data_IF_969415981964
#
_entry.id   IF_969415981964
#
_cell.length_a   1.000
_cell.length_b   1.000
_cell.length_c   1.000
_cell.angle_alpha   90.00
_cell.angle_beta   90.00
_cell.angle_gamma   90.00
#
_symmetry.space_group_name_H-M   'P 1'
#
loop_
_entity.id
_entity.type
_entity.pdbx_description
1 polymer ?
#
# COMPACT_ATOMS: atom_id res chain seq x y z
N UNK A 1 -1.34 67.08 -46.14
CA UNK A 1 -2.50 66.74 -44.72
C UNK A 1 -2.01 66.22 -43.83
N UNK A 2 -2.45 66.47 -42.20
CA UNK A 2 -1.18 65.46 -40.90
C UNK A 2 -2.43 65.28 -39.98
N UNK A 3 -1.39 64.47 -38.69
CA UNK A 3 -2.27 64.27 -37.33
C UNK A 3 -3.05 63.17 -37.12
N UNK A 4 -2.38 62.32 -36.83
CA UNK A 4 -1.93 61.77 -35.12
C UNK A 4 -3.31 62.24 -34.24
N UNK A 5 -3.93 61.12 -33.07
CA UNK A 5 -3.05 60.13 -32.35
C UNK A 5 -4.29 59.80 -31.28
N UNK A 6 -4.18 58.55 -30.96
CA UNK A 6 -4.43 58.07 -29.39
C UNK A 6 -4.34 57.06 -29.01
N UNK A 7 -3.71 56.87 -28.02
CA UNK A 7 -3.33 55.22 -27.18
C UNK A 7 -4.64 54.59 -26.31
N UNK A 8 -4.97 53.40 -26.35
CA UNK A 8 -5.38 52.51 -25.60
C UNK A 8 -5.69 50.97 -25.21
N UNK A 9 -4.85 50.44 -24.39
CA UNK A 9 -4.85 48.91 -24.64
C UNK A 9 -6.43 48.36 -24.33
N UNK A 10 -6.53 47.09 -25.31
CA UNK A 10 -7.82 46.40 -25.21
C UNK A 10 -7.84 45.54 -23.84
N UNK A 11 -7.94 45.71 -23.08
CA UNK A 11 -8.25 45.06 -21.42
C UNK A 11 -9.51 44.45 -22.14
N UNK A 12 -9.48 43.01 -22.61
CA UNK A 12 -10.28 42.42 -22.47
C UNK A 12 -10.29 41.37 -21.30
N UNK A 13 -11.55 41.30 -20.64
CA UNK A 13 -11.63 41.09 -18.78
C UNK A 13 -11.17 38.85 -18.79
N UNK A 14 -10.27 39.09 -18.40
CA UNK A 14 -10.12 37.94 -17.39
C UNK A 14 -10.79 37.96 -16.17
N UNK A 15 -11.89 37.34 -16.39
CA UNK A 15 -12.83 36.92 -14.99
C UNK A 15 -12.06 35.91 -14.70
N UNK A 16 -11.33 36.45 -13.67
CA UNK A 16 -11.01 35.65 -12.42
C UNK A 16 -11.42 34.70 -11.87
N UNK A 17 -11.62 33.05 -12.59
CA UNK A 17 -11.96 32.01 -11.66
C UNK A 17 -11.47 31.93 -10.11
N UNK A 18 -13.00 32.45 -9.47
CA UNK A 18 -13.10 32.13 -8.15
C UNK A 18 -12.91 30.91 -7.80
N UNK A 19 -11.45 30.82 -6.87
CA UNK A 19 -10.99 29.53 -6.21
C UNK A 19 -11.79 29.70 -5.14
N UNK A 20 -12.36 28.16 -5.52
CA UNK A 20 -13.16 28.00 -4.17
C UNK A 20 -12.39 27.26 -2.73
N UNK A 21 -12.51 28.39 -1.89
CA UNK A 21 -12.15 28.00 -0.54
C UNK A 21 -13.41 27.19 0.06
N UNK A 22 -13.87 26.14 -0.03
CA UNK A 22 -14.25 25.32 0.46
C UNK A 22 -14.20 24.96 1.58
N UNK A 23 -14.84 25.82 2.83
CA UNK A 23 -14.60 25.46 4.28
C UNK A 23 -14.51 24.29 4.92
N UNK A 24 -13.37 23.69 5.40
CA UNK A 24 -13.33 22.05 5.43
C UNK A 24 -14.42 21.79 6.79
N UNK A 25 -14.94 20.47 6.52
CA UNK A 25 -15.95 20.06 7.68
C UNK A 25 -15.83 20.35 8.98
N UNK A 26 -16.75 20.71 9.27
CA UNK A 26 -16.63 21.19 11.03
C UNK A 26 -16.05 20.13 11.67
N UNK A 27 -15.79 18.76 10.84
CA UNK A 27 -15.40 17.13 12.01
C UNK A 27 -14.77 16.65 10.90
N UNK A 28 -13.74 16.16 11.21
CA UNK A 28 -12.70 15.20 10.04
C UNK A 28 -12.46 13.78 10.51
N UNK A 29 -12.63 13.17 9.85
CA UNK A 29 -12.17 11.68 10.36
C UNK A 29 -10.96 11.38 10.17
N UNK A 30 -10.25 10.73 11.46
CA UNK A 30 -8.61 10.53 11.37
C UNK A 30 -8.42 8.86 11.72
N UNK A 31 -7.53 8.05 11.09
CA UNK A 31 -7.46 6.94 11.87
C UNK A 31 -5.78 6.80 12.02
N UNK A 32 -5.64 6.62 13.48
CA UNK A 32 -4.06 6.80 13.95
C UNK A 32 -3.52 5.10 14.13
N UNK A 33 -2.49 4.79 13.50
CA UNK A 33 -1.69 3.51 14.00
C UNK A 33 -0.56 3.70 14.98
N UNK A 34 -0.37 2.87 15.64
CA UNK A 34 0.83 2.95 16.82
C UNK A 34 1.23 1.55 15.85
N UNK A 35 2.90 2.01 16.64
CA UNK A 35 4.03 1.49 15.83
C UNK A 35 3.62 -0.39 16.45
N UNK A 36 3.18 -0.61 17.06
CA UNK A 36 2.56 -1.85 17.61
C UNK A 36 1.45 -2.59 16.94
N UNK A 37 0.70 -2.20 16.16
CA UNK A 37 -0.35 -2.17 14.88
C UNK A 37 -1.53 -2.14 15.43
N UNK A 38 -1.67 -1.48 16.69
CA UNK A 38 -3.02 -1.08 17.09
C UNK A 38 -3.69 0.00 16.31
N UNK A 39 -5.07 0.26 15.64
CA UNK A 39 -5.42 0.97 15.26
C UNK A 39 -6.86 1.77 15.51
N UNK A 40 -7.20 2.92 15.32
CA UNK A 40 -8.03 3.87 16.43
C UNK A 40 -8.68 5.02 16.12
N UNK A 41 -9.81 4.87 14.75
CA UNK A 41 -10.55 6.51 14.41
C UNK A 41 -11.12 7.22 15.49
N UNK A 42 -11.00 8.15 15.13
CA UNK A 42 -10.85 9.77 15.83
C UNK A 42 -11.74 10.35 14.84
N UNK A 43 -12.73 11.38 15.73
CA UNK A 43 -13.48 12.30 15.19
C UNK A 43 -12.30 13.73 15.65
N UNK A 44 -11.68 14.55 14.78
CA UNK A 44 -10.81 16.09 14.74
C UNK A 44 -12.11 17.03 14.73
N UNK A 45 -11.84 17.40 15.41
CA UNK A 45 -12.75 19.10 15.46
C UNK A 45 -11.72 20.29 14.81
N UNK A 46 -12.81 21.28 14.75
CA UNK A 46 -11.67 22.52 14.48
C UNK A 46 -10.74 22.67 15.27
N UNK A 47 -11.20 22.87 16.30
CA UNK A 47 -9.66 23.63 17.44
C UNK A 47 -8.70 22.21 17.74
N UNK A 48 -8.88 21.17 17.62
CA UNK A 48 -7.87 19.95 17.96
C UNK A 48 -6.49 20.15 17.20
N UNK A 49 -5.18 19.95 18.09
CA UNK A 49 -4.31 20.16 17.65
C UNK A 49 -3.58 18.62 17.70
N UNK A 50 -2.19 18.34 17.55
CA UNK A 50 -1.51 17.35 17.93
C UNK A 50 -1.39 16.61 19.24
N UNK A 51 -1.47 17.78 20.22
CA UNK A 51 -1.32 17.41 21.89
C UNK A 51 -2.44 16.74 22.11
N UNK A 52 -4.01 17.32 21.64
CA UNK A 52 -5.14 16.88 22.42
C UNK A 52 -5.62 15.22 21.50
N UNK A 53 -5.06 15.09 20.36
CA UNK A 53 -5.17 13.92 19.85
C UNK A 53 -4.20 13.02 20.56
N UNK A 54 -3.05 13.22 21.04
CA UNK A 54 -1.93 12.33 22.16
C UNK A 54 -2.58 12.07 22.62
N UNK A 55 -3.33 13.11 23.82
CA UNK A 55 -4.32 13.07 24.99
C UNK A 55 -4.82 11.98 24.81
N UNK A 56 -5.88 12.33 24.03
CA UNK A 56 -7.27 10.96 23.56
C UNK A 56 -6.41 10.02 23.15
N UNK A 57 -5.76 9.85 22.54
CA UNK A 57 -4.83 8.32 22.38
C UNK A 57 -4.12 7.78 23.43
N UNK A 58 -3.72 8.44 24.59
CA UNK A 58 -3.29 8.09 25.61
C UNK A 58 -4.59 7.88 26.57
N UNK A 59 -5.81 8.08 26.57
CA UNK A 59 -6.97 7.54 27.42
C UNK A 59 -7.43 6.54 26.40
N UNK A 60 -7.28 6.59 25.28
CA UNK A 60 -7.88 4.98 24.41
C UNK A 60 -7.32 4.05 24.46
N UNK A 61 -5.73 4.05 24.87
CA UNK A 61 -5.08 2.81 24.83
C UNK A 61 -3.98 2.73 25.90
N UNK A 62 -4.42 3.36 26.50
CA UNK A 62 -3.94 3.52 28.50
C UNK A 62 -2.03 3.64 28.13
N UNK A 63 -1.62 4.31 26.88
CA UNK A 63 -0.31 4.30 26.90
C UNK A 63 0.11 5.24 27.11
N UNK A 64 1.43 5.79 27.81
CA UNK A 64 2.28 6.75 27.76
C UNK A 64 2.44 7.51 26.25
N UNK A 65 1.87 8.99 26.01
CA UNK A 65 2.33 9.37 24.61
C UNK A 65 3.22 10.64 24.57
N UNK A 66 3.97 11.06 26.23
CA UNK A 66 5.00 11.70 26.23
C UNK A 66 6.33 12.04 25.38
N UNK A 67 6.23 10.74 25.08
CA UNK A 67 7.46 10.54 23.94
C UNK A 67 7.01 9.44 22.70
N UNK A 68 5.83 10.10 22.05
CA UNK A 68 5.52 9.59 21.13
C UNK A 68 5.51 11.10 19.95
N UNK A 69 5.79 10.93 18.59
CA UNK A 69 5.48 11.57 17.56
C UNK A 69 4.51 11.42 16.83
N UNK A 70 3.36 11.99 16.18
CA UNK A 70 2.25 11.69 15.49
C UNK A 70 3.27 12.09 13.87
N UNK A 71 2.91 10.83 13.33
CA UNK A 71 3.50 11.46 12.04
C UNK A 71 2.11 11.15 10.34
N UNK A 72 2.89 12.20 9.71
CA UNK A 72 2.16 12.14 8.47
C UNK A 72 3.23 11.99 6.95
N UNK A 73 3.34 10.85 6.72
CA UNK A 73 4.66 10.92 5.78
C UNK A 73 6.07 10.98 6.64
N UNK A 74 6.64 12.04 5.59
CA UNK A 74 8.10 13.04 5.95
C UNK A 74 7.80 13.77 6.90
N UNK A 75 6.51 14.07 7.62
CA UNK A 75 5.88 15.96 8.13
C UNK A 75 5.96 15.04 9.30
N UNK A 76 6.36 15.34 11.11
CA UNK A 76 6.23 15.61 12.47
C UNK A 76 5.06 16.85 12.38
N UNK A 77 3.92 16.05 12.90
CA UNK A 77 3.11 17.08 13.86
C UNK A 77 3.04 17.43 15.18
N UNK A 78 3.98 18.43 15.21
CA UNK A 78 3.82 19.06 16.38
C UNK A 78 2.55 19.81 16.98
N UNK A 79 1.73 20.42 16.20
CA UNK A 79 0.62 21.47 16.91
C UNK A 79 -0.11 21.53 15.65
N UNK A 80 -0.25 22.27 14.37
CA UNK A 80 -1.11 22.36 13.18
C UNK A 80 -1.11 21.15 12.43
N UNK A 81 -2.93 20.60 12.70
CA UNK A 81 -3.53 19.80 12.03
C UNK A 81 -4.29 20.32 10.51
N UNK A 82 -3.70 21.17 10.15
CA UNK A 82 -4.95 22.16 8.62
C UNK A 82 -4.71 21.05 7.32
N UNK A 83 -3.13 20.43 7.38
CA UNK A 83 -2.52 19.70 6.52
C UNK A 83 -3.38 18.13 6.31
N UNK A 84 -4.05 17.86 7.36
CA UNK A 84 -4.89 16.55 7.31
C UNK A 84 -6.22 16.15 6.70
N UNK A 85 -6.43 16.07 6.05
CA UNK A 85 -7.90 15.78 4.64
C UNK A 85 -8.67 14.95 5.68
N UNK A 86 -10.28 14.53 5.32
CA UNK A 86 -11.11 14.06 6.18
C UNK A 86 -10.16 12.16 5.45
N UNK A 87 -10.77 11.22 6.73
CA UNK A 87 -10.05 9.53 6.00
C UNK A 87 -8.80 9.58 6.26
N UNK A 88 -7.84 10.39 6.75
CA UNK A 88 -6.72 10.14 6.37
C UNK A 88 -5.65 9.53 7.51
N UNK A 89 -4.89 8.79 7.19
CA UNK A 89 -4.20 7.68 7.90
C UNK A 89 -2.68 8.15 8.94
N UNK A 90 -2.81 8.41 10.45
CA UNK A 90 -1.40 8.95 11.00
C UNK A 90 -0.81 7.56 11.30
N UNK A 91 0.40 7.98 11.79
CA UNK A 91 0.80 7.15 12.25
C UNK A 91 1.78 7.45 13.66
N UNK A 92 1.65 7.07 15.03
CA UNK A 92 2.31 7.28 16.13
C UNK A 92 3.32 6.42 16.41
N UNK A 93 4.51 6.78 16.99
CA UNK A 93 5.88 6.53 16.66
C UNK A 93 6.22 7.13 18.18
N UNK A 94 7.05 5.97 19.02
CA UNK A 94 8.42 6.70 19.59
C UNK A 94 9.73 7.31 19.33
N UNK A 95 10.02 8.51 19.93
CA UNK A 95 10.77 9.45 19.64
C UNK A 95 11.50 8.49 20.03
N UNK A 96 13.02 8.16 18.87
CA UNK A 96 14.07 7.32 19.34
C UNK A 96 15.15 8.15 20.52
N UNK A 97 15.06 9.20 21.47
CA UNK A 97 16.02 9.84 22.09
C UNK A 97 16.41 9.53 22.99
N UNK A 98 17.47 8.90 22.85
CA UNK A 98 17.97 8.05 24.02
C UNK A 98 18.12 8.66 25.43
N UNK A 99 16.63 7.95 26.26
CA UNK A 99 16.80 8.39 27.80
C UNK A 99 16.01 6.94 27.91
N UNK A 100 16.63 6.08 28.81
CA UNK A 100 16.46 5.10 29.93
C UNK A 100 15.53 5.79 30.67
N UNK A 101 14.10 5.45 30.62
CA UNK A 101 13.11 5.71 31.21
C UNK A 101 12.45 4.27 31.37
N UNK A 102 12.28 3.91 32.85
CA UNK A 102 12.01 2.13 32.85
C UNK A 102 10.39 2.05 32.73
N UNK A 103 10.00 1.01 31.86
CA UNK A 103 8.52 0.80 31.66
C UNK A 103 7.85 0.28 32.57
N UNK A 104 6.94 1.64 32.93
CA UNK A 104 5.60 0.95 33.95
C UNK A 104 5.39 -0.35 33.75
N UNK A 105 5.74 -1.32 34.40
CA UNK A 105 4.75 -2.35 34.80
C UNK A 105 3.19 -2.51 34.88
N UNK A 106 2.06 -2.34 33.77
CA UNK A 106 1.12 -2.00 33.51
C UNK A 106 0.65 -2.95 32.69
N UNK A 107 0.04 -4.29 33.08
CA UNK A 107 -0.81 -5.46 32.27
C UNK A 107 -1.99 -4.86 31.53
N UNK A 108 -1.73 -5.09 30.13
CA UNK A 108 -2.59 -5.16 29.52
C UNK A 108 -4.17 -5.82 29.28
N UNK A 109 -5.10 -5.15 29.57
CA UNK A 109 -6.65 -5.81 29.14
C UNK A 109 -6.91 -5.44 28.25
N UNK A 110 -7.57 -6.60 27.25
CA UNK A 110 -8.10 -5.92 25.76
C UNK A 110 -9.44 -5.63 25.96
N UNK A 111 -10.09 -5.52 27.21
CA UNK A 111 -11.73 -5.15 27.60
C UNK A 111 -11.75 -3.88 27.72
N UNK A 112 -10.78 -2.99 27.53
CA UNK A 112 -10.78 -1.68 27.61
C UNK A 112 -10.51 -0.77 26.24
N UNK A 113 -10.02 -1.64 25.12
CA UNK A 113 -9.22 -0.73 24.30
C UNK A 113 -11.20 -0.61 22.70
N UNK A 114 -11.71 -1.37 22.88
CA UNK A 114 -13.07 -1.69 22.42
C UNK A 114 -14.16 -0.48 22.81
N UNK A 115 -14.22 -0.13 23.99
CA UNK A 115 -15.62 0.45 24.13
C UNK A 115 -16.11 1.76 24.07
N UNK A 116 -14.90 2.25 23.24
CA UNK A 116 -15.14 3.71 22.77
C UNK A 116 -14.64 3.84 20.84
N UNK A 117 -14.34 2.81 20.18
CA UNK A 117 -14.94 2.91 19.13
C UNK A 117 -16.02 2.70 17.87
N UNK A 118 -16.53 3.85 17.61
CA UNK A 118 -17.93 4.23 17.21
C UNK A 118 -17.56 3.89 15.50
N UNK A 119 -16.64 3.24 15.20
CA UNK A 119 -16.69 3.27 14.17
C UNK A 119 -17.05 1.96 13.04
N UNK A 120 -17.31 2.03 11.78
CA UNK A 120 -17.65 0.91 10.97
C UNK A 120 -16.81 -0.38 10.66
N UNK A 121 -17.68 -1.31 10.54
CA UNK A 121 -16.90 -2.27 10.24
C UNK A 121 -15.39 -2.49 9.02
N UNK A 122 -15.95 -1.69 7.71
CA UNK A 122 -14.83 -1.30 7.03
C UNK A 122 -15.17 0.08 6.72
N UNK A 123 -13.96 1.19 6.77
CA UNK A 123 -14.24 2.41 6.02
C UNK A 123 -12.75 2.88 5.58
N UNK A 124 -13.13 3.15 4.29
CA UNK A 124 -12.43 3.48 2.90
C UNK A 124 -11.29 4.64 3.67
N UNK A 125 -9.72 4.67 3.58
CA UNK A 125 -8.95 5.81 3.68
C UNK A 125 -8.45 6.24 2.62
N UNK A 126 -8.20 7.73 2.68
CA UNK A 126 -7.60 8.96 2.20
C UNK A 126 -8.08 8.60 0.61
N UNK A 127 -9.27 8.26 0.54
CA UNK A 127 -10.00 8.58 -1.07
C UNK A 127 -10.80 9.31 -1.26
N UNK A 128 -10.86 10.67 -2.57
CA UNK A 128 -12.01 11.42 -2.96
C UNK A 128 -13.57 10.65 -3.09
N UNK A 129 -14.28 11.00 -2.01
CA UNK A 129 -15.54 10.65 -2.38
C UNK A 129 -16.34 10.89 -4.13
N UNK A 130 -15.38 11.81 -4.52
CA UNK A 130 -16.55 12.20 -5.64
C UNK A 130 -15.48 11.38 -6.65
N UNK A 131 -14.79 10.27 -6.83
CA UNK A 131 -13.68 9.56 -7.80
C UNK A 131 -14.21 8.00 -7.98
N UNK A 132 -14.36 7.59 -9.52
CA UNK A 132 -14.89 6.67 -9.89
C UNK A 132 -14.23 5.65 -9.12
N UNK A 133 -13.14 5.48 -9.20
CA UNK A 133 -12.49 4.59 -7.62
C UNK A 133 -13.19 4.32 -6.66
N UNK A 134 -13.55 5.77 -5.78
CA UNK A 134 -14.30 5.75 -5.04
C UNK A 134 -15.28 4.39 -4.69
N UNK A 135 -16.26 5.07 -6.05
CA UNK A 135 -17.80 4.74 -5.97
C UNK A 135 -17.59 3.20 -6.40
N UNK A 136 -16.61 2.39 -6.93
CA UNK A 136 -16.47 1.01 -6.96
C UNK A 136 -15.77 0.28 -5.65
N UNK A 137 -15.19 0.80 -5.13
CA UNK A 137 -14.27 0.16 -4.14
C UNK A 137 -15.61 0.20 -2.59
N UNK A 138 -16.17 1.40 -3.08
CA UNK A 138 -17.45 1.53 -1.71
C UNK A 138 -18.81 0.09 -2.27
N UNK A 139 -18.84 -0.23 -3.64
CA UNK A 139 -19.51 -1.13 -4.17
C UNK A 139 -19.30 -2.82 -3.25
N UNK A 140 -17.70 -2.48 -3.42
CA UNK A 140 -17.06 -3.82 -3.15
C UNK A 140 -17.13 -3.92 -1.79
N UNK A 141 -16.87 -3.08 -0.98
CA UNK A 141 -17.39 -2.65 0.56
C UNK A 141 -18.46 -2.93 0.89
N UNK A 142 -19.78 -2.30 0.30
CA UNK A 142 -21.21 -3.10 0.45
C UNK A 142 -21.26 -4.56 0.51
N UNK A 143 -20.91 -4.90 -0.19
CA UNK A 143 -20.61 -6.35 -0.62
C UNK A 143 -20.35 -7.54 0.55
N UNK A 144 -19.19 -7.07 0.86
CA UNK A 144 -18.47 -7.45 1.71
C UNK A 144 -19.33 -7.46 3.41
N UNK A 145 -19.49 -6.05 3.42
CA UNK A 145 -20.79 -5.68 4.38
C UNK A 145 -21.34 -6.38 4.84
N UNK A 146 -21.97 -7.01 4.05
CA UNK A 146 -23.40 -7.32 3.67
C UNK A 146 -22.93 -8.65 4.25
N UNK A 147 -22.08 -9.50 3.40
CA UNK A 147 -21.62 -11.05 3.64
C UNK A 147 -21.12 -11.11 5.09
N UNK A 148 -20.67 -10.53 5.95
CA UNK A 148 -20.00 -10.15 6.96
C UNK A 148 -21.50 -10.24 7.35
N UNK A 149 -22.47 -9.25 7.54
CA UNK A 149 -23.89 -9.48 8.24
C UNK A 149 -24.48 -10.44 8.19
N UNK A 150 -24.38 -11.34 7.45
CA UNK A 150 -24.98 -12.56 6.81
C UNK A 150 -24.24 -13.82 7.04
N UNK A 151 -23.15 -13.68 8.42
CA UNK A 151 -22.15 -14.74 9.24
C UNK A 151 -20.96 -15.63 8.20
N UNK A 152 -21.06 -14.94 6.78
CA UNK A 152 -19.99 -15.42 5.67
C UNK A 152 -18.66 -14.82 6.37
N UNK A 153 -17.92 -15.44 7.04
CA UNK A 153 -16.29 -15.60 7.48
C UNK A 153 -15.53 -15.59 6.65
N UNK A 154 -14.15 -14.26 6.36
CA UNK A 154 -13.34 -14.53 5.71
C UNK A 154 -12.67 -15.95 5.53
N UNK A 155 -11.71 -16.21 4.89
CA UNK A 155 -10.92 -17.34 4.85
C UNK A 155 -9.52 -16.60 5.38
N UNK A 156 -8.42 -17.26 6.01
CA UNK A 156 -7.26 -17.20 5.80
C UNK A 156 -6.57 -17.88 4.95
N UNK A 157 -5.80 -16.95 3.91
CA UNK A 157 -4.81 -17.59 3.08
C UNK A 157 -3.60 -18.07 3.81
N UNK A 158 -3.47 -19.04 3.18
CA UNK A 158 -2.27 -20.24 3.61
C UNK A 158 -0.49 -20.29 3.49
N UNK A 159 -0.37 -19.31 2.20
CA UNK A 159 0.32 -19.26 1.26
C UNK A 159 1.25 -17.69 1.49
N UNK A 160 2.52 -17.61 1.52
CA UNK A 160 3.22 -16.29 1.40
C UNK A 160 3.55 -16.27 2.72
N UNK A 161 4.58 -14.96 2.89
CA UNK A 161 4.40 -14.33 5.04
C UNK A 161 4.18 -13.81 5.35
N UNK A 162 2.94 -12.65 5.32
CA UNK A 162 2.12 -12.07 5.66
C UNK A 162 0.94 -12.72 5.80
N UNK A 163 0.00 -11.69 7.13
CA UNK A 163 -1.69 -12.48 7.47
C UNK A 163 -2.27 -11.89 5.74
N UNK A 164 -2.93 -12.62 5.18
CA UNK A 164 -4.15 -12.03 4.00
C UNK A 164 -5.10 -12.97 4.02
N UNK A 165 -6.42 -12.32 4.08
CA UNK A 165 -7.75 -13.10 3.85
C UNK A 165 -8.67 -12.86 3.13
N UNK A 166 -9.61 -13.91 2.24
CA UNK A 166 -10.25 -13.62 1.37
C UNK A 166 -11.47 -13.91 2.04
N UNK A 167 -11.83 -12.38 1.19
CA UNK A 167 -13.52 -11.70 1.53
C UNK A 167 -14.84 -12.45 0.56
N UNK A 168 -15.40 -12.88 0.93
CA UNK A 168 -16.72 -13.45 -0.27
C UNK A 168 -17.70 -13.03 0.17
N UNK A 169 -18.75 -12.78 -1.21
CA UNK A 169 -19.80 -12.39 -0.85
C UNK A 169 -21.05 -13.19 -0.49
N UNK A 170 -22.16 -12.82 -0.59
CA UNK A 170 -23.56 -13.58 0.40
C UNK A 170 -23.70 -15.37 -0.94
N UNK A 171 -23.05 -15.38 -1.45
CA UNK A 171 -22.62 -16.90 -2.55
C UNK A 171 -21.76 -17.14 -2.29
N UNK A 172 -21.11 -16.79 -1.47
CA UNK A 172 -19.82 -18.05 -1.46
C UNK A 172 -18.83 -17.22 -2.43
N UNK A 173 -19.40 -16.82 -3.36
CA UNK A 173 -17.53 -16.67 -4.14
C UNK A 173 -16.53 -15.25 -3.84
N UNK A 174 -15.84 -15.73 -4.04
CA UNK A 174 -14.34 -14.68 -3.44
C UNK A 174 -14.18 -13.54 -4.29
N UNK A 175 -14.65 -12.07 -3.43
CA UNK A 175 -14.47 -10.95 -3.84
C UNK A 175 -13.37 -10.09 -3.72
N UNK A 176 -12.44 -10.26 -2.93
CA UNK A 176 -11.68 -9.55 -2.26
C UNK A 176 -10.37 -10.24 -1.47
N UNK A 177 -9.49 -9.84 -1.52
CA UNK A 177 -8.20 -10.30 -0.61
C UNK A 177 -7.72 -8.75 0.03
N UNK A 178 -7.63 -9.13 1.30
CA UNK A 178 -7.48 -8.41 2.15
C UNK A 178 -6.27 -8.22 3.02
N UNK A 179 -5.06 -7.55 3.37
CA UNK A 179 -3.87 -7.87 3.74
C UNK A 179 -3.59 -6.34 4.79
N UNK A 180 -4.06 -7.13 6.23
CA UNK A 180 -3.50 -5.73 7.10
C UNK A 180 -1.85 -5.75 7.31
N UNK A 181 -1.49 -4.50 7.47
CA UNK A 181 -0.06 -3.73 7.17
C UNK A 181 0.28 -4.21 8.24
N UNK A 182 -0.10 -4.84 9.62
CA UNK A 182 0.58 -5.14 10.59
C UNK A 182 0.75 -6.29 10.91
N UNK A 183 0.09 -7.20 9.74
CA UNK A 183 0.19 -8.55 9.84
C UNK A 183 1.20 -9.21 8.63
N UNK A 184 2.29 -7.98 7.86
CA UNK A 184 2.82 -8.65 6.81
C UNK A 184 4.38 -8.99 8.06
N UNK A 185 5.25 -9.48 6.82
CA UNK A 185 6.75 -9.81 7.36
C UNK A 185 7.20 -8.78 8.63
N UNK A 186 7.72 -9.44 9.45
CA UNK A 186 8.51 -9.12 10.46
C UNK A 186 7.61 -7.88 11.49
N UNK A 187 6.06 -7.63 10.78
CA UNK A 187 5.07 -7.24 11.60
C UNK A 187 4.89 -7.49 12.98
N UNK A 188 4.54 -6.41 14.06
CA UNK A 188 4.28 -6.98 15.24
C UNK A 188 3.64 -8.42 15.54
N UNK A 189 2.55 -8.14 14.55
CA UNK A 189 0.81 -9.09 14.62
C UNK A 189 1.44 -10.15 13.58
N UNK A 190 2.42 -10.50 12.92
CA UNK A 190 2.52 -11.40 11.64
C UNK A 190 2.04 -12.87 12.57
N UNK A 191 0.87 -13.74 11.36
CA UNK A 191 0.34 -14.96 11.76
C UNK A 191 1.09 -16.14 11.71
N UNK A 192 2.52 -15.80 11.13
CA UNK A 192 3.29 -16.62 10.64
C UNK A 192 4.96 -17.03 11.63
N UNK A 193 4.24 -16.38 12.14
CA UNK A 193 5.56 -16.03 13.08
C UNK A 193 6.55 -15.30 12.91
N UNK A 194 6.77 -14.37 11.84
CA UNK A 194 8.02 -13.62 11.27
C UNK A 194 7.78 -12.60 11.80
N UNK A 195 7.90 -12.49 13.09
CA UNK A 195 7.82 -11.24 14.21
C UNK A 195 9.12 -10.83 14.06
N UNK A 196 9.46 -9.66 14.63
CA UNK A 196 10.51 -8.90 15.45
C UNK A 196 11.30 -7.44 15.34
N UNK A 197 9.85 -7.03 14.43
CA UNK A 197 10.51 -5.21 14.25
C UNK A 197 9.19 -4.71 14.60
N UNK A 198 9.28 -3.24 14.94
CA UNK A 198 8.18 -2.43 14.85
C UNK A 198 7.73 -1.88 13.15
N UNK A 199 6.54 -1.12 13.47
CA UNK A 199 6.10 -1.01 12.20
C UNK A 199 6.79 0.58 11.86
N UNK A 200 7.40 1.12 10.82
CA UNK A 200 8.36 2.68 10.58
C UNK A 200 9.45 1.57 10.38
N UNK A 201 9.97 0.65 10.85
CA UNK A 201 11.48 0.34 10.96
C UNK A 201 11.83 -0.87 9.25
N UNK A 202 12.74 -0.51 8.97
CA UNK A 202 13.52 -1.15 7.47
C UNK A 202 13.14 -3.13 7.72
N UNK A 203 12.24 -2.81 6.34
CA UNK A 203 11.35 -4.18 6.46
C UNK A 203 12.25 -5.51 6.14
N UNK A 204 11.54 -6.24 5.24
CA UNK A 204 12.61 -7.56 4.36
C UNK A 204 13.22 -6.72 2.94
N UNK A 205 12.79 -5.65 2.57
CA UNK A 205 13.33 -4.42 1.38
C UNK A 205 13.88 -4.19 2.67
N UNK A 206 15.35 -3.08 2.26
CA UNK A 206 15.74 -2.14 3.76
C UNK A 206 15.23 -0.89 3.77
N UNK A 207 14.86 -0.62 2.09
CA UNK A 207 14.26 0.47 1.79
C UNK A 207 12.89 0.72 1.41
N UNK A 208 11.92 -0.37 2.20
CA UNK A 208 10.93 -0.29 2.52
C UNK A 208 10.61 -0.58 4.08
N UNK A 209 9.64 0.54 4.42
CA UNK A 209 9.06 0.15 5.95
C UNK A 209 7.92 -1.11 6.48
N UNK A 210 8.52 -1.68 7.48
CA UNK A 210 7.42 -2.59 8.06
C UNK A 210 6.25 -1.50 8.38
N UNK A 211 5.43 -2.40 7.46
CA UNK A 211 3.83 -1.55 7.45
C UNK A 211 3.44 -0.85 6.62
N UNK A 212 4.25 -0.50 5.58
CA UNK A 212 4.34 0.09 4.73
C UNK A 212 3.56 -0.61 2.78
N UNK A 213 3.40 -2.21 3.60
CA UNK A 213 3.06 -2.33 2.10
C UNK A 213 1.56 -2.45 1.28
N UNK A 214 0.88 -1.98 2.21
CA UNK A 214 -0.67 -1.85 2.21
C UNK A 214 -0.89 -0.19 1.14
N UNK A 215 -0.14 0.73 1.53
CA UNK A 215 0.00 1.74 0.73
C UNK A 215 0.49 1.51 -0.79
N UNK A 216 1.66 1.26 -1.10
CA UNK A 216 1.90 0.40 -2.43
C UNK A 216 1.03 0.12 -3.09
N UNK A 217 0.68 -1.09 -2.39
CA UNK A 217 -0.58 -1.65 -3.32
C UNK A 217 -1.51 -1.08 -3.63
N UNK A 218 -1.94 0.04 -3.27
CA UNK A 218 -2.50 0.94 -3.82
C UNK A 218 -2.23 1.92 -4.54
N UNK A 219 -0.55 2.31 -4.23
CA UNK A 219 -0.24 3.05 -5.38
C UNK A 219 0.23 2.74 -6.66
N UNK A 220 0.37 1.13 -6.58
CA UNK A 220 0.72 0.61 -7.91
C UNK A 220 -0.87 0.95 -8.62
N UNK A 221 -1.82 0.35 -7.63
CA UNK A 221 -3.16 0.78 -8.84
C UNK A 221 -3.53 2.12 -9.31
N UNK A 222 -2.82 2.90 -8.88
CA UNK A 222 -3.44 4.62 -8.93
C UNK A 222 -2.27 5.16 -10.11
N UNK A 223 -1.27 4.61 -10.24
CA UNK A 223 -0.36 4.36 -11.46
C UNK A 223 -0.74 3.82 -12.71
N UNK A 224 -1.90 2.85 -12.76
CA UNK A 224 -2.05 2.27 -13.52
C UNK A 224 -2.69 2.70 -14.30
N UNK A 225 -2.53 3.65 -15.57
CA UNK A 225 -3.78 4.81 -16.05
C UNK A 225 -4.43 3.59 -16.66
N UNK A 226 -5.28 4.29 -17.30
CA UNK A 226 -6.66 3.12 -17.64
C UNK A 226 -6.50 2.08 -17.43
N UNK A 227 -6.02 1.49 -16.65
CA UNK A 227 -5.99 -0.29 -15.89
C UNK A 227 -4.72 -0.65 -17.28
N UNK A 228 -4.19 0.14 -17.73
CA UNK A 228 -3.12 -0.56 -19.02
C UNK A 228 -2.57 -1.47 -18.60
N UNK A 229 -2.15 -1.67 -17.42
CA UNK A 229 -1.21 -3.39 -16.52
C UNK A 229 -2.86 -3.80 -16.53
N UNK A 230 -3.10 -3.71 -15.90
CA UNK A 230 -4.60 -4.65 -15.20
C UNK A 230 -4.35 -4.61 -13.81
N UNK A 231 -4.04 -3.42 -12.85
CA UNK A 231 -4.10 -4.05 -11.74
C UNK A 231 -5.35 -4.49 -11.06
N UNK A 232 -5.19 -4.89 -10.18
CA UNK A 232 -7.03 -5.43 -9.93
C UNK A 232 -7.37 -3.80 -8.94
N UNK A 233 -8.99 -3.29 -8.69
CA UNK A 233 -9.25 -2.30 -7.95
C UNK A 233 -8.47 -2.66 -6.26
N UNK A 234 -7.86 -1.65 -6.24
CA UNK A 234 -6.93 -1.80 -4.69
C UNK A 234 -7.02 -0.31 -4.10
N UNK A 235 -7.59 -0.58 -2.86
CA UNK A 235 -7.59 0.42 -1.88
C UNK A 235 -7.04 0.80 -0.02
N UNK A 236 -6.99 0.85 0.31
CA UNK A 236 -6.11 1.31 1.74
C UNK A 236 -7.79 1.40 2.36
N UNK A 237 -7.74 0.38 3.60
CA UNK A 237 -9.07 0.45 4.11
C UNK A 237 -8.79 0.19 6.00
N UNK A 238 -9.72 0.92 6.75
CA UNK A 238 -9.98 0.27 8.25
C UNK A 238 -10.98 -0.78 8.52
N UNK A 239 -10.32 -1.88 8.48
CA UNK A 239 -11.75 -3.21 8.63
C UNK A 239 -11.22 -3.32 9.98
N UNK A 240 -12.94 -3.89 11.04
CA UNK A 240 -12.88 -4.70 12.02
C UNK A 240 -13.35 -6.23 11.62
N UNK A 241 -12.39 -7.05 12.66
CA UNK A 241 -12.80 -8.64 12.21
C UNK A 241 -11.98 -9.11 13.53
N UNK A 242 -12.70 -10.05 13.69
CA UNK A 242 -12.12 -11.59 14.54
C UNK A 242 -11.42 -12.11 14.18
N UNK A 243 -11.05 -12.08 13.12
CA UNK A 243 -10.15 -13.23 12.11
C UNK A 243 -8.76 -12.59 12.31
N UNK A 244 -8.60 -11.47 12.51
CA UNK A 244 -7.34 -10.50 12.51
C UNK A 244 -6.74 -10.91 13.08
N UNK A 245 -5.29 -11.49 13.21
CA UNK A 245 -4.17 -11.83 14.16
C UNK A 245 -3.79 -10.38 15.23
N UNK A 246 -3.61 -10.86 16.58
CA UNK A 246 -2.96 -10.25 17.51
C UNK A 246 -1.96 -11.33 18.53
N UNK A 247 -0.87 -10.29 18.07
CA UNK A 247 -0.08 -11.19 19.06
C UNK A 247 0.06 -10.05 20.44
N UNK A 248 0.13 -11.19 21.58
CA UNK A 248 0.02 -10.49 22.62
C UNK A 248 1.62 -10.24 23.00
N UNK A 249 1.97 -9.21 23.21
CA UNK A 249 2.95 -8.59 23.42
C UNK A 249 4.07 -10.23 24.60
N UNK A 250 4.81 -10.52 23.71
CA UNK A 250 5.71 -11.45 24.77
C UNK A 250 6.45 -11.28 25.49
N UNK A 251 6.32 -10.68 26.66
CA UNK A 251 7.79 -10.23 28.21
C UNK A 251 7.93 -11.75 28.65
N UNK A 252 8.69 -12.40 28.03
CA UNK A 252 9.57 -13.42 28.69
C UNK A 252 9.18 -14.71 29.79
N UNK A 253 7.63 -15.00 30.00
CA UNK A 253 7.52 -15.90 30.83
C UNK A 253 6.62 -17.19 29.73
N UNK A 254 7.76 -18.26 30.14
CA UNK A 254 7.16 -19.84 29.55
C UNK A 254 6.17 -20.11 29.88
N UNK A 255 5.19 -19.74 29.67
CA UNK A 255 3.71 -20.28 30.33
C UNK A 255 3.05 -21.71 29.08
N UNK A 256 3.96 -22.53 28.65
CA UNK A 256 3.09 -23.79 27.80
C UNK A 256 2.24 -23.95 29.21
N UNK A 257 0.78 -23.96 28.19
CA UNK A 257 -0.82 -24.39 28.98
C UNK A 257 -1.22 -23.27 29.52
N UNK A 258 -1.60 -22.20 28.27
CA UNK A 258 -3.24 -21.45 29.11
C UNK A 258 -3.98 -22.20 27.62
N UNK A 259 -5.22 -22.93 27.86
CA UNK A 259 -6.02 -22.97 26.68
C UNK A 259 -6.44 -21.48 26.29
N UNK A 260 -6.50 -21.62 25.07
CA UNK A 260 -6.75 -20.22 24.23
C UNK A 260 -8.64 -20.12 24.44
N UNK A 261 -8.86 -19.09 25.50
CA UNK A 261 -10.01 -18.72 25.31
C UNK A 261 -10.05 -18.23 24.53
N UNK A 262 -10.73 -18.67 23.53
CA UNK A 262 -11.61 -18.09 22.54
C UNK A 262 -12.43 -16.85 23.37
N UNK A 263 -12.24 -15.75 23.32
CA UNK A 263 -12.80 -13.90 23.26
C UNK A 263 -12.38 -14.22 21.73
N UNK A 264 -13.05 -13.98 21.23
CA UNK A 264 -13.91 -13.19 19.38
C UNK A 264 -13.31 -12.26 19.67
N UNK A 265 -12.36 -11.37 20.03
CA UNK A 265 -12.42 -9.94 19.91
C UNK A 265 -12.34 -9.75 18.47
N UNK A 266 -12.77 -8.00 18.35
CA UNK A 266 -13.27 -7.74 17.15
C UNK A 266 -11.98 -6.43 17.35
N UNK A 267 -11.20 -7.33 15.58
CA UNK A 267 -9.61 -6.53 16.26
C UNK A 267 -9.64 -4.93 15.02
N UNK A 268 -9.67 -3.86 14.87
CA UNK A 268 -9.04 -2.68 13.95
C UNK A 268 -8.08 -2.69 13.43
N UNK A 269 -7.78 -3.04 11.82
CA UNK A 269 -6.71 -2.95 11.27
C UNK A 269 -6.51 -2.28 10.33
N UNK A 270 -5.38 -1.34 9.94
CA UNK A 270 -5.36 -1.09 8.05
C UNK A 270 -4.54 -1.85 7.41
N UNK A 271 -5.56 -1.84 6.33
CA UNK A 271 -4.96 -3.21 5.55
C UNK A 271 -5.39 -2.42 3.75
N UNK A 272 -4.46 -3.15 2.91
CA UNK A 272 -5.12 -2.68 1.66
C UNK A 272 -6.03 -3.99 1.52
N UNK A 273 -7.51 -3.27 0.63
CA UNK A 273 -8.14 -4.28 -0.09
C UNK A 273 -8.09 -4.09 -1.36
N UNK A 274 -7.71 -5.31 -2.02
CA UNK A 274 -7.45 -5.61 -3.84
C UNK A 274 -8.81 -6.28 -4.37
N UNK A 275 -9.53 -6.30 -4.76
CA UNK A 275 -10.60 -7.37 -5.66
C UNK A 275 -10.01 -8.45 -6.02
N UNK A 276 -10.33 -9.21 -5.89
CA UNK A 276 -9.93 -11.01 -5.84
C UNK A 276 -10.81 -11.01 -7.27
N UNK A 277 -9.86 -11.55 -8.49
CA UNK A 277 -9.43 -11.53 -9.73
C UNK A 277 -10.10 -13.41 -9.84
N UNK A 278 -11.17 -14.13 -10.28
CA UNK A 278 -10.51 -15.15 -10.78
C UNK A 278 -10.18 -15.19 -11.71
N UNK A 279 -9.32 -16.57 -11.41
CA UNK A 279 -8.38 -17.00 -12.11
C UNK A 279 -7.85 -18.25 -12.17
N UNK A 280 -7.16 -18.98 -12.82
CA UNK A 280 -6.99 -20.33 -13.14
C UNK A 280 -5.30 -21.04 -12.23
N UNK A 281 -3.84 -20.33 -12.43
CA UNK A 281 -3.39 -20.76 -12.04
C UNK A 281 -2.17 -19.25 -11.95
N UNK A 282 -1.24 -19.59 -11.29
CA UNK A 282 0.15 -18.33 -11.11
C UNK A 282 1.15 -18.84 -12.87
N UNK A 283 1.58 -17.87 -12.86
CA UNK A 283 2.61 -17.81 -14.10
C UNK A 283 3.65 -19.12 -13.82
N UNK A 284 4.06 -19.16 -12.31
CA UNK A 284 5.00 -20.08 -12.62
C UNK A 284 4.54 -21.49 -13.24
N UNK A 285 3.22 -22.13 -12.86
CA UNK A 285 2.79 -23.26 -13.23
C UNK A 285 2.30 -23.44 -14.88
N UNK A 286 2.74 -22.30 -15.58
CA UNK A 286 2.44 -22.33 -16.87
C UNK A 286 4.19 -21.98 -17.76
N UNK A 287 3.71 -22.24 -18.72
CA UNK A 287 4.86 -21.97 -19.89
C UNK A 287 4.84 -20.48 -20.13
N UNK A 288 5.88 -19.74 -20.46
CA UNK A 288 5.94 -18.18 -20.84
C UNK A 288 5.48 -18.41 -22.34
N UNK A 289 5.84 -19.49 -22.81
CA UNK A 289 5.39 -19.49 -24.42
C UNK A 289 4.36 -19.05 -24.55
N UNK A 290 2.97 -19.08 -23.90
CA UNK A 290 1.27 -18.64 -24.05
C UNK A 290 0.84 -17.09 -24.02
N UNK A 291 2.38 -17.05 -22.92
CA UNK A 291 1.51 -15.17 -22.55
C UNK A 291 1.98 -14.45 -23.79
N UNK A 292 0.44 -13.35 -23.75
CA UNK A 292 0.79 -12.26 -24.72
C UNK A 292 1.89 -11.44 -24.55
N UNK A 293 2.20 -10.76 -25.61
CA UNK A 293 3.28 -9.56 -25.98
C UNK A 293 2.85 -8.96 -25.02
N UNK A 294 1.57 -8.17 -25.52
CA UNK A 294 0.83 -6.74 -25.10
C UNK A 294 1.12 -6.95 -23.37
N UNK A 295 0.76 -8.36 -23.03
CA UNK A 295 0.21 -8.43 -21.66
C UNK A 295 1.62 -8.31 -20.58
N UNK A 296 3.11 -8.74 -21.28
CA UNK A 296 4.34 -8.83 -20.35
C UNK A 296 4.69 -7.27 -20.81
N UNK A 297 4.58 -6.61 -21.90
CA UNK A 297 4.90 -5.23 -22.10
C UNK A 297 4.15 -4.10 -21.38
N UNK A 298 2.99 -4.22 -20.95
CA UNK A 298 1.66 -3.37 -20.06
C UNK A 298 2.14 -3.81 -18.64
N UNK A 299 3.08 -4.56 -18.23
CA UNK A 299 2.69 -4.96 -16.47
C UNK A 299 4.23 -4.84 -16.26
N UNK A 300 5.51 -5.07 -17.38
CA UNK A 300 6.85 -4.55 -17.70
C UNK A 300 7.17 -3.37 -17.32
N UNK A 301 6.33 -2.48 -18.07
CA UNK A 301 6.17 -1.01 -18.11
C UNK A 301 5.72 -0.43 -16.55
N UNK A 302 4.74 -0.89 -16.28
CA UNK A 302 4.14 -0.86 -14.94
C UNK A 302 5.25 -0.71 -14.29
N UNK A 303 5.87 -2.25 -13.69
CA UNK A 303 6.80 -2.53 -12.92
C UNK A 303 8.55 -1.90 -13.25
N UNK A 304 8.66 -0.96 -14.47
CA UNK A 304 9.67 -0.30 -14.45
C UNK A 304 9.37 0.85 -13.91
N UNK A 305 7.86 1.79 -13.83
CA UNK A 305 7.54 2.72 -13.34
C UNK A 305 8.31 3.14 -11.93
N UNK A 306 7.08 1.90 -11.36
CA UNK A 306 7.67 2.06 -9.58
C UNK A 306 8.68 1.50 -9.12
N UNK A 307 9.47 0.53 -10.15
CA UNK A 307 10.65 0.05 -9.52
C UNK A 307 10.43 -1.19 -8.39
N UNK A 308 9.37 -2.47 -8.84
CA UNK A 308 9.15 -3.36 -8.51
C UNK A 308 10.27 -4.25 -7.86
N UNK A 309 10.45 -4.52 -6.06
CA UNK A 309 11.83 -5.34 -6.37
C UNK A 309 10.92 -6.67 -5.94
N UNK A 310 9.94 -7.57 -6.58
CA UNK A 310 9.84 -8.38 -6.35
C UNK A 310 8.57 -8.99 -7.35
N UNK A 311 8.85 -8.63 -8.51
CA UNK A 311 8.17 -9.17 -9.78
C UNK A 311 8.39 -10.62 -10.30
N UNK A 312 8.08 -11.59 -9.68
CA UNK A 312 7.95 -12.83 -9.79
C UNK A 312 6.78 -13.59 -10.51
N UNK A 313 7.19 -14.53 -10.84
CA UNK A 313 6.22 -15.48 -12.10
C UNK A 313 4.97 -16.00 -11.23
N UNK A 314 5.01 -16.04 -9.65
CA UNK A 314 3.81 -16.19 -8.67
C UNK A 314 3.01 -15.21 -8.28
N UNK A 315 3.26 -14.08 -8.85
CA UNK A 315 2.52 -12.57 -8.89
C UNK A 315 1.96 -12.11 -9.35
N UNK A 316 1.76 -12.93 -11.04
CA UNK A 316 1.27 -13.15 -11.68
C UNK A 316 -0.21 -14.10 -12.55
N UNK A 317 -1.34 -13.74 -12.22
CA UNK A 317 -2.72 -14.57 -12.61
C UNK A 317 -2.29 -15.03 -13.55
N UNK A 318 -2.95 -15.98 -14.29
CA UNK A 318 -3.25 -16.21 -15.38
C UNK A 318 -4.83 -17.05 -15.54
N UNK A 319 -5.26 -15.98 -16.36
CA UNK A 319 -6.81 -16.73 -16.30
C UNK A 319 -6.94 -17.17 -17.85
N UNK A 320 -8.01 -18.13 -18.37
CA UNK A 320 -8.03 -18.64 -19.27
C UNK A 320 -9.06 -17.96 -20.42
N UNK A 321 -9.14 -17.23 -21.32
CA UNK A 321 -9.98 -15.94 -22.11
C UNK A 321 -11.45 -17.39 -22.70
N UNK A 322 -10.93 -18.26 -23.04
CA UNK A 322 -11.48 -19.06 -23.81
C UNK A 322 -11.28 -20.74 -23.79
N UNK A 323 -12.16 -21.07 -23.19
CA UNK A 323 -12.35 -23.09 -23.09
C UNK A 323 -12.37 -23.87 -23.62
N UNK A 324 -12.57 -23.22 -24.94
CA UNK A 324 -12.14 -24.10 -26.75
C UNK A 324 -10.78 -24.24 -27.32
N UNK A 325 -10.10 -22.62 -27.20
CA UNK A 325 -8.60 -22.45 -27.98
C UNK A 325 -7.15 -22.79 -27.03
N UNK A 326 -6.75 -23.91 -27.06
CA UNK A 326 -5.88 -23.87 -26.29
C UNK A 326 -4.55 -23.13 -26.93
N UNK A 327 -4.22 -21.56 -25.60
CA UNK A 327 -3.50 -21.40 -25.43
C UNK A 327 -3.40 -19.86 -25.41
N UNK A 328 -4.71 -19.11 -25.42
CA UNK A 328 -5.19 -17.44 -25.12
C UNK A 328 -5.53 -17.40 -23.76
N UNK A 329 -4.38 -16.99 -23.28
CA UNK A 329 -4.61 -16.32 -21.21
C UNK A 329 -4.35 -15.60 -21.12
N UNK A 330 -5.00 -14.54 -20.14
CA UNK A 330 -4.76 -13.14 -20.08
C UNK A 330 -3.96 -13.15 -18.72
N UNK A 331 -2.77 -12.33 -18.53
CA UNK A 331 -1.82 -11.91 -17.25
C UNK A 331 -2.42 -10.86 -16.85
N UNK A 332 -2.90 -11.20 -15.23
CA UNK A 332 -3.25 -9.92 -13.89
C UNK A 332 -2.14 -9.69 -12.92
N UNK A 333 -1.35 -8.30 -13.45
CA UNK A 333 -0.42 -8.50 -11.99
C UNK A 333 -0.69 -7.93 -10.87
N UNK A 334 -0.58 -8.72 -9.62
CA UNK A 334 -0.55 -8.95 -8.13
C UNK A 334 0.41 -8.81 -7.42
N UNK A 335 0.31 -7.91 -5.82
CA UNK A 335 1.32 -8.24 -4.92
C UNK A 335 2.19 -7.32 -5.33
N UNK A 336 2.33 -5.68 -5.60
CA UNK A 336 2.73 -4.83 -5.42
C UNK A 336 3.65 -4.37 -4.18
N UNK A 337 3.35 -5.04 -3.29
CA UNK A 337 3.71 -4.55 -1.89
C UNK A 337 5.35 -4.35 -1.49
N UNK A 338 5.92 -4.58 -2.86
CA UNK A 338 7.75 -4.32 -2.38
C UNK A 338 7.86 -3.11 -3.78
N UNK A 339 6.92 -2.22 -4.09
CA UNK A 339 7.64 -1.17 -5.02
C UNK A 339 7.44 0.00 -4.63
N UNK A 340 8.04 0.74 -5.17
CA UNK A 340 8.40 2.22 -5.02
C UNK A 340 9.72 2.68 -3.73
N UNK A 341 10.54 1.87 -3.83
CA UNK A 341 11.51 2.07 -2.46
C UNK A 341 11.76 3.12 -2.35
N UNK A 342 12.68 3.62 -1.30
CA UNK A 342 13.46 4.73 -0.92
C UNK A 342 14.25 5.08 -1.20
N UNK A 343 15.37 3.96 -1.54
CA UNK A 343 16.37 4.10 -2.78
C UNK A 343 16.79 3.26 -3.61
N UNK A 344 17.23 3.69 -4.72
CA UNK A 344 17.45 2.26 -5.72
C UNK A 344 17.73 1.31 -5.08
N UNK A 345 17.23 -0.21 -5.09
CA UNK A 345 17.51 -1.33 -4.74
C UNK A 345 17.70 -2.17 -6.07
N UNK A 346 18.12 -3.13 -5.95
CA UNK A 346 18.39 -4.49 -7.43
C UNK A 346 16.73 -4.87 -7.57
N UNK A 347 15.84 -4.42 -8.32
CA UNK A 347 14.90 -5.42 -8.52
C UNK A 347 14.99 -6.71 -9.27
N UNK A 348 13.77 -7.25 -8.94
CA UNK A 348 13.63 -8.61 -10.14
C UNK A 348 12.51 -8.57 -10.55
N UNK A 349 12.69 -8.92 -11.91
CA UNK A 349 12.12 -8.65 -13.04
C UNK A 349 11.72 -10.32 -13.74
N UNK A 350 10.77 -11.40 -13.44
CA UNK A 350 10.75 -12.44 -14.11
C UNK A 350 10.50 -12.27 -15.55
N UNK A 351 9.56 -10.83 -16.16
CA UNK A 351 9.46 -10.84 -17.81
C UNK A 351 10.49 -10.75 -18.19
N UNK A 352 12.35 -10.33 -17.94
CA UNK A 352 12.85 -9.75 -18.41
C UNK A 352 13.78 -11.59 -19.09
N UNK A 353 13.13 -12.75 -18.73
CA UNK A 353 13.56 -14.11 -19.16
C UNK A 353 12.76 -14.21 -20.16
N UNK A 354 11.24 -14.13 -20.31
CA UNK A 354 10.50 -14.16 -21.57
C UNK A 354 10.95 -13.52 -22.72
N UNK A 355 10.47 -14.79 -23.92
CA UNK A 355 10.82 -14.22 -25.15
C UNK A 355 10.31 -13.06 -25.67
N UNK A 356 8.87 -12.50 -25.30
CA UNK A 356 8.14 -11.87 -25.42
C UNK A 356 8.43 -10.42 -25.06
N UNK A 357 9.77 -10.26 -23.58
CA UNK A 357 9.93 -8.44 -23.43
C UNK A 357 11.39 -8.33 -24.44
N UNK A 358 11.71 -9.32 -25.24
CA UNK A 358 12.72 -8.75 -26.34
C UNK A 358 12.11 -8.44 -27.48
N UNK A 359 10.65 -8.44 -27.61
CA UNK A 359 9.86 -8.03 -29.13
C UNK A 359 10.37 -6.36 -28.49
N UNK A 360 10.26 -5.74 -29.99
CA UNK A 360 10.09 -3.90 -29.73
C UNK A 360 8.46 -3.63 -29.28
N UNK A 361 7.99 -2.76 -28.64
CA UNK A 361 7.30 -1.46 -28.25
C UNK A 361 6.35 -1.45 -29.36
N UNK A 362 4.99 -1.88 -29.49
CA UNK A 362 3.94 -1.41 -30.35
C UNK A 362 3.94 0.06 -29.80
N UNK A 363 3.72 0.46 -31.89
CA UNK A 363 3.17 2.38 -31.36
C UNK A 363 1.91 2.28 -30.34
N UNK A 364 1.07 1.85 -29.84
CA UNK A 364 0.14 2.30 -28.73
C UNK A 364 1.30 2.16 -27.41
N UNK A 365 2.21 1.31 -26.95
CA UNK A 365 2.91 0.71 -26.04
C UNK A 365 3.65 2.46 -25.98
N UNK A 366 4.34 2.79 -26.83
CA UNK A 366 5.22 4.12 -26.90
C UNK A 366 4.39 5.23 -27.02
N UNK A 367 2.96 5.52 -27.14
CA UNK A 367 2.04 6.12 -26.95
C UNK A 367 1.92 6.40 -25.62
N UNK A 368 1.29 5.61 -24.85
CA UNK A 368 1.22 5.36 -23.41
C UNK A 368 2.42 6.15 -22.61
N UNK A 369 3.77 5.36 -23.22
CA UNK A 369 4.46 6.02 -22.53
C UNK A 369 5.30 7.09 -22.51
N UNK A 370 5.10 7.68 -23.84
CA UNK A 370 5.19 8.99 -23.82
C UNK A 370 4.41 9.79 -22.77
N UNK A 371 3.03 9.51 -22.73
CA UNK A 371 1.83 10.31 -21.96
C UNK A 371 2.42 10.85 -20.40
N UNK A 372 2.89 9.36 -19.99
CA UNK A 372 3.18 9.59 -18.95
C UNK A 372 3.78 11.19 -17.86
N UNK A 373 3.32 11.21 -16.60
CA UNK A 373 4.20 12.81 -16.09
C UNK A 373 4.17 12.31 -14.85
N UNK A 374 5.39 11.68 -14.74
CA UNK A 374 5.77 11.70 -13.43
C UNK A 374 5.42 13.23 -12.16
N UNK A 375 5.48 14.05 -12.27
CA UNK A 375 5.17 15.19 -11.88
C UNK A 375 3.69 15.43 -11.34
N UNK A 376 2.80 14.90 -12.56
CA UNK A 376 1.31 14.75 -12.22
C UNK A 376 1.12 13.73 -11.04
N UNK A 377 1.75 12.22 -11.47
CA UNK A 377 1.80 11.26 -10.59
C UNK A 377 1.99 11.29 -8.92
N UNK A 378 3.38 12.03 -9.03
CA UNK A 378 3.63 12.40 -7.92
C UNK A 378 2.66 13.37 -6.77
N UNK A 379 2.01 14.45 -7.41
CA UNK A 379 1.09 15.34 -6.46
C UNK A 379 -0.40 14.41 -6.24
N UNK A 380 -0.37 13.85 -7.34
CA UNK A 380 -1.69 12.96 -7.09
C UNK A 380 -1.48 11.60 -5.85
N UNK A 381 -0.21 11.13 -5.87
CA UNK A 381 -0.12 9.82 -4.70
C UNK A 381 0.55 10.89 -3.89
N UNK A 382 0.66 11.98 -3.67
CA UNK A 382 1.16 13.09 -2.09
C UNK A 382 -0.53 13.34 -1.90
N UNK A 383 -1.36 13.22 -2.85
CA UNK A 383 -2.86 13.83 -2.19
C UNK A 383 -3.65 12.69 -2.17
N UNK A 384 -3.80 11.63 -2.44
CA UNK A 384 -4.26 10.28 -2.13
C UNK A 384 -3.40 9.43 -1.06
N UNK A 385 -2.55 9.52 -1.24
CA UNK A 385 -1.46 8.38 -0.33
C UNK A 385 -0.58 9.46 0.32
N UNK A 386 -0.77 10.37 1.30
CA UNK A 386 -0.20 11.12 1.79
C UNK A 386 0.84 10.77 3.32
N UNK A 387 0.98 9.50 3.13
CA UNK A 387 1.99 8.57 4.55
C UNK A 387 2.91 8.31 3.16
N UNK A 388 3.05 8.52 1.88
CA UNK A 388 4.44 7.98 0.89
C UNK A 388 5.30 9.13 1.03
N UNK A 389 6.58 8.64 0.98
CA UNK A 389 7.58 9.79 1.06
C UNK A 389 8.64 10.50 0.07
N UNK A 390 9.14 11.27 -0.02
CA UNK A 390 9.54 12.30 -0.95
C UNK A 390 10.13 11.10 -1.41
N UNK A 391 10.65 10.31 -0.87
CA UNK A 391 12.31 9.37 -1.33
C UNK A 391 11.69 8.12 -2.16
N UNK A 392 10.07 7.91 -2.43
CA UNK A 392 9.73 6.96 -3.03
C UNK A 392 9.31 8.05 -4.17
N UNK A 393 8.76 8.76 -4.13
CA UNK A 393 8.62 10.00 -5.03
C UNK A 393 9.40 10.38 -6.20
N UNK A 394 10.64 9.96 -5.57
CA UNK A 394 12.19 10.62 -6.37
C UNK A 394 12.43 9.29 -6.90
N UNK A 395 12.39 8.21 -6.64
CA UNK A 395 12.35 6.79 -7.03
C UNK A 395 11.52 6.34 -8.63
N UNK A 396 9.85 6.71 -8.24
CA UNK A 396 8.80 6.90 -9.40
C UNK A 396 9.65 7.85 -10.52
N UNK A 397 9.88 9.00 -10.16
CA UNK A 397 9.65 10.23 -11.16
C UNK A 397 11.16 9.93 -11.92
N UNK A 398 12.57 8.94 -11.23
CA UNK A 398 13.80 8.95 -11.95
C UNK A 398 13.37 7.73 -13.17
N UNK A 399 12.74 6.81 -12.78
CA UNK A 399 12.15 5.68 -13.19
C UNK A 399 11.10 5.76 -14.58
N UNK A 400 10.41 6.71 -14.33
CA UNK A 400 9.19 7.17 -15.27
C UNK A 400 10.18 8.01 -16.50
N UNK A 401 11.31 8.67 -15.93
CA UNK A 401 11.91 9.35 -16.94
C UNK A 401 12.66 8.90 -18.11
N UNK A 402 13.50 7.87 -16.88
CA UNK A 402 14.59 6.69 -17.49
C UNK A 402 13.58 5.88 -18.56
N UNK A 403 12.35 5.21 -18.25
CA UNK A 403 11.98 4.52 -19.28
C UNK A 403 11.29 5.38 -20.27
N UNK A 404 11.26 6.65 -20.19
CA UNK A 404 10.57 7.56 -21.10
C UNK A 404 11.45 7.44 -22.27
N UNK A 405 12.75 8.11 -21.80
CA UNK A 405 14.06 8.02 -22.45
C UNK A 405 14.77 7.12 -23.60
N UNK A 406 14.75 5.51 -22.69
CA UNK A 406 14.82 4.45 -23.18
C UNK A 406 14.03 3.93 -24.24
N UNK A 407 12.66 4.00 -24.02
CA UNK A 407 11.57 3.62 -25.16
C UNK A 407 11.90 4.63 -26.31
N UNK A 408 12.20 5.60 -26.29
CA UNK A 408 12.35 6.70 -27.19
C UNK A 408 13.83 6.53 -28.19
N UNK A 409 14.66 6.15 -27.27
CA UNK A 409 15.76 5.30 -28.05
C UNK A 409 15.54 4.13 -28.74
N UNK A 410 14.61 3.73 -28.25
CA UNK A 410 14.12 2.34 -29.15
C UNK A 410 14.72 0.96 -28.82
N UNK A 411 14.88 1.37 -27.25
CA UNK A 411 15.22 -0.12 -26.36
C UNK A 411 13.95 -1.21 -26.10
N UNK A 412 14.08 -2.23 -26.41
CA UNK A 412 13.09 -3.39 -25.84
C UNK A 412 13.16 -3.13 -24.27
N UNK A 413 11.77 -3.76 -23.97
CA UNK A 413 11.33 -4.27 -22.46
C UNK A 413 12.64 -4.99 -21.30
N UNK A 414 13.20 -6.14 -22.38
CA UNK A 414 14.62 -6.87 -21.51
C UNK A 414 15.40 -5.80 -21.80
N UNK A 415 16.06 -5.21 -22.64
CA UNK A 415 17.03 -3.94 -22.39
C UNK A 415 17.43 -3.05 -21.39
N UNK A 416 15.73 -2.94 -21.55
CA UNK A 416 15.59 -2.04 -19.88
C UNK A 416 15.59 -2.68 -18.60
N UNK A 417 14.71 -4.15 -18.86
CA UNK A 417 14.91 -4.46 -17.07
C UNK A 417 16.29 -4.75 -17.13
N UNK A 418 17.23 -4.82 -18.21
CA UNK A 418 18.53 -5.53 -17.54
C UNK A 418 19.27 -4.28 -17.06
N UNK A 419 19.09 -2.86 -17.57
CA UNK A 419 20.04 -2.35 -17.44
C UNK A 419 19.68 -1.88 -16.05
N UNK A 420 18.51 -1.71 -15.72
CA UNK A 420 18.20 -1.67 -13.90
C UNK A 420 18.35 -2.74 -13.05
N UNK A 421 19.05 -4.12 -13.60
CA UNK A 421 19.24 -5.38 -13.14
C UNK A 421 20.47 -5.45 -13.08
N UNK A 422 21.01 -6.00 -11.96
CA UNK A 422 22.75 -6.49 -11.75
C UNK A 422 22.48 -7.53 -12.32
N UNK A 423 23.94 -7.93 -13.01
CA UNK A 423 24.52 -9.05 -13.43
C UNK A 423 24.46 -10.18 -12.68
N UNK A 424 23.62 -11.48 -12.65
CA UNK A 424 23.80 -12.25 -11.90
C UNK A 424 25.24 -12.61 -11.72
N UNK A 425 26.36 -12.52 -11.16
CA UNK A 425 27.71 -13.00 -10.96
C UNK A 425 27.59 -13.69 -10.30
N UNK A 426 27.47 -15.17 -10.81
CA UNK A 426 27.63 -16.31 -9.28
C UNK A 426 28.83 -16.50 -9.00
N UNK A 427 29.46 -15.83 -8.84
CA UNK A 427 30.91 -16.22 -8.14
C UNK A 427 31.23 -15.13 -7.10
N UNK A 428 30.15 -14.59 -5.93
CA UNK A 428 30.22 -13.64 -4.75
C UNK A 428 29.24 -14.15 -3.85
N UNK A 429 28.97 -15.23 -3.51
CA UNK A 429 27.82 -16.10 -2.80
C UNK A 429 29.22 -16.68 -1.57
N UNK A 430 30.16 -16.11 -0.95
CA UNK A 430 30.46 -16.49 0.47
C UNK A 430 29.11 -16.84 1.26
N UNK A 431 28.56 -18.36 1.83
CA UNK A 431 28.30 -18.45 2.78
C UNK A 431 27.90 -17.32 3.91
N UNK A 432 27.25 -16.84 4.25
CA UNK A 432 26.75 -15.88 5.19
C UNK A 432 27.02 -17.03 6.91
N UNK A 433 27.88 -16.89 7.58
CA UNK A 433 28.13 -18.35 8.61
C UNK A 433 26.78 -18.06 9.06
N UNK A 434 26.36 -19.54 9.22
CA UNK A 434 25.35 -19.63 10.12
C UNK A 434 26.04 -19.46 11.88
N UNK A 435 25.13 -18.36 12.16
CA UNK A 435 25.41 -18.34 13.85
C UNK A 435 25.18 -19.27 14.02
N UNK A 436 25.64 -20.40 14.33
CA UNK A 436 25.46 -21.84 15.23
C UNK A 436 25.59 -21.14 16.65
N UNK A 437 24.48 -21.14 17.57
CA UNK A 437 24.93 -20.85 18.95
C UNK A 437 25.35 -22.08 19.64
N UNK A 438 26.73 -21.65 19.82
CA UNK A 438 27.76 -22.50 21.05
C UNK A 438 26.53 -22.50 22.09
N UNK A 439 26.07 -23.86 22.64
CA UNK A 439 25.67 -23.26 24.25
C UNK A 439 26.85 -23.40 24.98
N UNK A 440 26.93 -22.86 26.07
CA UNK A 440 27.35 -22.50 27.28
C UNK A 440 25.83 -22.53 28.63
#
# INVERSE_FOLDING_TARGET
>A
MPVTLLNGPLHADYEGDKRFNQKPPNKRRVFIQTENGCVVGMELERNDNAHTLKRRMQLTLNHPTDQTSLTFGDKVLNHDLSSIKHDSALFLTKNLIHRSSSTPCLLQTPRSLQQKDQSGIIEIIGLNTRSTHFTKTNQLVEEIITALTNEIDPITVNGGLGGAYIFRNIKGQSIAIVKPTDEEPFAPNNPKGFTGKLLGQPGFKQSVRVGETGFREVAAYLLDHDHFAGVPLTSLVKITHSIFNLNDSVNGSKIQNKKRVNVNVNVSKIASLQQFIPHDFDASDHGASSFSISDVHRIGILDVRILNTDRHAGNLLVRKVNDGNFGEVELIPIDHGLCLPECLEDPYFEWIHWPQSSIPFSDSELEYIQSLDAGRDSEMLRTELPMIREACLRVLTLCTVFLKEAAAFGLCLAEIGEMMSREFRCKDQEPRRKVVGMGG
#
